data_IF_256322745093
#
_entry.id   IF_256322745093
#
_cell.length_a   1.000
_cell.length_b   1.000
_cell.length_c   1.000
_cell.angle_alpha   90.00
_cell.angle_beta   90.00
_cell.angle_gamma   90.00
#
_symmetry.space_group_name_H-M   'P 1'
#
loop_
_entity.id
_entity.type
_entity.pdbx_description
1 polymer ?
#
# COMPACT_ATOMS: atom_id res chain seq x y z
N UNK A 1 -0.27 25.03 -3.79
CA UNK A 1 0.70 24.44 -2.32
C UNK A 1 -0.82 24.35 -1.87
N UNK A 2 -1.07 23.08 -0.96
CA UNK A 2 -1.84 22.91 -0.45
C UNK A 2 -1.29 22.85 1.34
N UNK A 3 -2.30 23.17 1.99
CA UNK A 3 -1.23 23.16 3.72
C UNK A 3 -2.70 22.03 4.83
N UNK A 4 -1.61 21.24 5.09
CA UNK A 4 -1.67 19.98 5.82
C UNK A 4 -0.89 20.08 7.12
N UNK A 5 -1.68 19.10 7.76
CA UNK A 5 -1.18 19.22 9.23
C UNK A 5 -1.03 17.81 10.00
N UNK A 6 -0.05 17.93 10.83
CA UNK A 6 0.21 16.96 11.98
C UNK A 6 -0.06 17.31 13.35
N UNK A 7 0.77 16.23 14.01
CA UNK A 7 0.67 16.62 15.74
C UNK A 7 2.15 17.31 15.50
N UNK A 8 2.79 17.04 14.62
CA UNK A 8 4.12 18.11 14.85
C UNK A 8 3.75 19.55 13.92
N UNK A 9 2.94 19.76 13.27
CA UNK A 9 2.64 21.29 12.87
C UNK A 9 1.98 20.98 11.68
N UNK A 10 2.01 22.27 11.16
CA UNK A 10 1.44 22.52 9.09
C UNK A 10 3.11 22.12 8.46
N UNK A 11 2.39 21.92 7.27
CA UNK A 11 3.64 21.89 5.82
C UNK A 11 2.84 22.26 5.11
N UNK A 12 3.45 22.64 3.99
CA UNK A 12 3.09 22.77 3.03
C UNK A 12 3.12 21.67 1.58
N UNK A 13 2.25 21.63 1.36
CA UNK A 13 2.35 20.08 -0.27
C UNK A 13 1.80 20.31 -1.33
N UNK A 14 2.80 20.33 -1.92
CA UNK A 14 2.33 20.35 -3.59
C UNK A 14 0.77 19.77 -3.67
N UNK A 15 -0.01 20.82 -4.50
CA UNK A 15 -1.34 20.43 -5.26
C UNK A 15 -0.90 19.01 -5.78
N UNK A 16 -0.71 18.85 -6.53
CA UNK A 16 -0.50 17.92 -7.98
C UNK A 16 0.06 16.65 -7.06
N UNK A 17 0.52 16.54 -6.49
CA UNK A 17 0.76 15.19 -5.60
C UNK A 17 -0.38 14.66 -4.69
N UNK A 18 -0.60 13.19 -4.17
CA UNK A 18 -1.43 12.52 -3.39
C UNK A 18 -0.92 12.01 -2.11
N UNK A 19 0.47 11.94 -2.42
CA UNK A 19 0.75 12.29 -0.58
C UNK A 19 0.57 13.35 0.31
N UNK A 20 1.27 13.27 1.51
CA UNK A 20 0.20 14.57 2.54
C UNK A 20 1.36 14.80 3.26
N UNK A 21 1.05 15.30 4.33
CA UNK A 21 2.29 15.98 5.83
C UNK A 21 3.10 14.77 6.15
N UNK A 22 2.86 13.53 6.01
CA UNK A 22 3.62 12.23 7.12
C UNK A 22 4.68 12.00 5.78
N UNK A 23 4.43 11.61 4.70
CA UNK A 23 5.13 11.32 3.61
C UNK A 23 5.86 12.75 3.32
N UNK A 24 5.46 13.88 3.15
CA UNK A 24 6.95 15.05 2.74
C UNK A 24 8.11 14.85 4.16
N UNK A 25 7.57 14.56 5.77
CA UNK A 25 8.52 14.67 7.01
C UNK A 25 9.40 13.21 6.62
N UNK A 26 8.83 12.44 5.94
CA UNK A 26 9.57 10.74 5.95
C UNK A 26 10.67 11.35 5.02
N UNK A 27 10.29 11.96 3.99
CA UNK A 27 11.00 12.18 2.82
C UNK A 27 12.36 13.06 2.94
N UNK A 28 11.86 14.02 4.11
CA UNK A 28 12.81 14.70 4.51
C UNK A 28 14.33 13.79 5.75
N UNK A 29 13.19 13.46 6.24
CA UNK A 29 14.17 12.74 7.40
C UNK A 29 14.85 11.71 7.08
N UNK A 30 14.57 10.28 6.25
CA UNK A 30 15.15 9.13 5.01
C UNK A 30 15.98 9.16 4.07
N UNK A 31 16.49 9.77 3.86
CA UNK A 31 17.61 10.21 2.56
C UNK A 31 19.04 8.78 2.79
N UNK A 32 18.63 7.35 2.74
CA UNK A 32 19.24 6.41 3.13
C UNK A 32 20.04 5.54 1.67
N UNK A 33 19.45 5.47 0.54
CA UNK A 33 19.27 4.42 -0.56
C UNK A 33 19.24 5.68 -1.96
N UNK A 34 18.60 6.58 -1.84
CA UNK A 34 17.87 7.21 -2.59
C UNK A 34 17.39 6.71 -3.91
N UNK A 35 16.76 5.21 -3.26
CA UNK A 35 16.04 4.64 -4.32
C UNK A 35 14.44 4.70 -3.69
N UNK A 36 13.51 4.13 -4.52
CA UNK A 36 12.20 4.14 -4.45
C UNK A 36 11.58 2.99 -4.00
N UNK A 37 10.30 2.46 -3.81
CA UNK A 37 9.87 1.59 -3.27
C UNK A 37 9.38 0.70 -5.00
N UNK A 38 9.81 -0.40 -4.73
CA UNK A 38 9.18 -1.27 -5.90
C UNK A 38 7.54 -1.26 -5.93
N UNK A 39 7.28 -0.85 -7.53
CA UNK A 39 5.67 -1.28 -7.70
C UNK A 39 5.12 -2.54 -7.39
N UNK A 40 5.82 -3.39 -7.84
CA UNK A 40 5.10 -4.97 -7.38
C UNK A 40 4.70 -4.87 -5.22
N UNK A 41 5.02 -4.04 -4.56
CA UNK A 41 5.40 -4.36 -3.46
C UNK A 41 4.33 -3.37 -3.20
N UNK A 42 4.04 -1.67 -3.90
CA UNK A 42 3.18 -0.77 -3.46
C UNK A 42 1.84 -1.26 -4.02
N UNK A 43 1.81 -2.01 -4.76
CA UNK A 43 0.81 -2.83 -5.57
C UNK A 43 0.14 -3.88 -4.43
N UNK A 44 1.07 -4.67 -3.69
CA UNK A 44 0.85 -5.45 -2.56
C UNK A 44 0.69 -4.85 -1.29
N UNK A 45 0.68 -3.57 -0.73
CA UNK A 45 0.43 -2.82 0.08
C UNK A 45 -1.08 -2.69 -0.49
N UNK A 46 -1.35 -1.94 -1.23
CA UNK A 46 -2.40 -1.54 -2.21
C UNK A 46 -3.82 -2.60 -2.09
N UNK A 47 -3.77 -4.03 -2.25
CA UNK A 47 -4.40 -4.96 -2.05
C UNK A 47 -4.59 -5.64 -0.81
N UNK A 48 -3.80 -5.07 0.04
CA UNK A 48 -3.62 -5.30 1.73
C UNK A 48 -4.79 -4.27 2.26
N UNK A 49 -4.65 -3.13 2.00
CA UNK A 49 -6.00 -2.07 2.38
C UNK A 49 -7.28 -1.88 1.41
N UNK A 50 -6.98 -2.48 0.50
CA UNK A 50 -8.40 -2.73 -0.16
C UNK A 50 -9.29 -4.18 0.63
N UNK A 51 -8.62 -4.95 1.02
CA UNK A 51 -9.00 -6.15 1.55
C UNK A 51 -9.52 -5.44 3.44
N UNK A 52 -8.93 -4.63 3.54
CA UNK A 52 -9.50 -3.78 4.59
C UNK A 52 -10.10 -3.05 4.76
N UNK A 53 -10.55 -2.02 3.51
CA UNK A 53 -11.73 -1.15 3.69
C UNK A 53 -12.74 -2.17 3.73
N UNK A 54 -12.45 -3.75 2.56
CA UNK A 54 -14.06 -4.24 2.33
C UNK A 54 -14.39 -5.02 3.82
N UNK A 55 -13.28 -5.73 4.23
CA UNK A 55 -13.35 -5.76 5.46
C UNK A 55 -14.55 -5.43 6.78
N UNK A 56 -14.34 -3.66 6.65
CA UNK A 56 -14.52 -2.82 7.49
C UNK A 56 -16.25 -2.31 7.11
N UNK A 57 -15.86 -2.67 6.16
CA UNK A 57 -17.42 -2.10 5.37
C UNK A 57 -18.52 -3.48 5.62
N UNK A 58 -17.89 -4.30 5.35
CA UNK A 58 -19.15 -5.49 5.59
C UNK A 58 -19.14 -5.52 7.39
N UNK A 59 -18.10 -5.07 7.87
CA UNK A 59 -18.15 -5.25 9.57
C UNK A 59 -19.18 -3.70 10.14
N UNK A 60 -19.67 -2.83 9.14
CA UNK A 60 -20.32 -1.50 9.45
C UNK A 60 -19.88 -0.73 10.22
N UNK A 61 -18.40 -1.12 10.17
CA UNK A 61 -17.32 -0.04 10.56
C UNK A 61 -16.85 1.43 9.80
N UNK A 62 -17.13 1.17 8.91
CA UNK A 62 -16.70 2.28 7.72
C UNK A 62 -17.28 2.40 6.97
N UNK A 63 -17.90 3.81 6.98
CA UNK A 63 -19.09 4.37 5.87
C UNK A 63 -19.07 3.81 4.54
N UNK A 64 -20.02 3.22 3.58
CA UNK A 64 -20.09 2.97 2.50
C UNK A 64 -19.55 3.73 1.63
N UNK A 65 -19.80 4.85 1.33
CA UNK A 65 -19.19 5.87 0.78
C UNK A 65 -17.55 6.16 0.39
N UNK A 66 -17.45 6.12 1.42
CA UNK A 66 -15.81 6.15 2.07
C UNK A 66 -14.97 4.84 1.48
N UNK A 67 -15.96 3.63 2.06
CA UNK A 67 -15.18 2.47 1.73
C UNK A 67 -15.00 2.33 -0.12
N UNK A 68 -16.04 2.82 -0.93
CA UNK A 68 -16.40 2.19 -1.89
C UNK A 68 -14.95 3.23 -3.06
N UNK A 69 -14.59 4.38 -2.55
CA UNK A 69 -13.94 4.92 -2.99
C UNK A 69 -12.88 4.95 -2.57
N UNK A 70 -12.37 4.53 -1.09
CA UNK A 70 -11.12 3.86 -0.60
C UNK A 70 -10.94 2.70 -1.96
N UNK A 71 -11.56 1.79 -1.88
CA UNK A 71 -11.55 0.69 -3.08
C UNK A 71 -11.22 0.87 -4.27
N UNK A 72 -11.62 1.54 -5.09
CA UNK A 72 -11.66 2.27 -6.19
C UNK A 72 -10.25 2.96 -6.27
N UNK A 73 -9.40 4.16 -5.62
CA UNK A 73 -8.28 4.36 -5.35
C UNK A 73 -7.74 3.13 -5.32
N UNK A 74 -7.68 2.28 -4.47
CA UNK A 74 -6.61 1.01 -4.34
C UNK A 74 -6.77 0.16 -5.98
N UNK A 75 -7.41 0.02 -6.54
CA UNK A 75 -8.17 -0.48 -7.65
C UNK A 75 -7.06 0.12 -8.69
N UNK A 76 -6.87 1.67 -8.45
CA UNK A 76 -6.13 2.25 -9.58
C UNK A 76 -4.46 2.06 -9.16
N UNK A 77 -4.07 1.74 -8.02
CA UNK A 77 -2.79 1.94 -7.55
C UNK A 77 -2.16 0.02 -7.98
N UNK A 78 -3.48 -0.94 -8.05
CA UNK A 78 -3.15 -2.16 -8.38
C UNK A 78 -3.06 -2.18 -9.52
N UNK A 79 -3.42 -1.61 -10.73
CA UNK A 79 -3.67 -1.38 -11.88
C UNK A 79 -2.15 -0.78 -12.29
N UNK A 80 -1.22 -0.35 -11.77
CA UNK A 80 -0.04 0.58 -11.73
C UNK A 80 -0.56 1.98 -11.93
N UNK A 81 -1.32 2.58 -11.84
CA UNK A 81 -1.44 4.50 -11.51
C UNK A 81 -0.81 4.38 -10.47
N UNK A 82 -0.72 6.29 -10.10
CA UNK A 82 -0.10 6.87 -9.20
C UNK A 82 0.97 6.21 -8.33
N UNK A 83 1.66 5.03 -9.38
CA UNK A 83 3.45 4.70 -8.18
C UNK A 83 4.23 5.30 -8.45
N UNK A 84 4.09 6.84 -9.09
CA UNK A 84 5.27 7.89 -8.58
C UNK A 84 5.04 8.59 -7.22
N UNK A 85 3.63 8.58 -6.89
CA UNK A 85 3.40 8.90 -5.44
C UNK A 85 3.88 8.24 -3.95
N UNK A 86 4.91 7.30 -4.63
CA UNK A 86 5.77 6.74 -3.31
C UNK A 86 7.22 7.00 -3.17
N UNK A 87 7.68 8.00 -2.92
CA UNK A 87 8.32 8.88 -3.18
C UNK A 87 9.63 8.35 -1.64
N UNK A 88 9.23 7.84 -0.67
CA UNK A 88 9.69 7.19 0.59
C UNK A 88 10.81 6.33 0.04
N UNK A 89 12.40 6.51 0.71
CA UNK A 89 13.41 5.65 0.94
C UNK A 89 12.21 4.67 1.54
N UNK A 90 13.19 2.90 0.79
CA UNK A 90 12.98 1.88 1.51
C UNK A 90 13.59 1.29 2.76
N UNK A 91 14.57 2.00 2.75
CA UNK A 91 14.61 1.69 4.28
C UNK A 91 14.70 3.62 5.24
N UNK A 92 13.96 2.85 6.49
CA UNK A 92 13.36 3.62 7.03
C UNK A 92 13.28 3.70 8.86
N UNK A 93 13.31 3.98 9.67
CA UNK A 93 13.03 4.06 10.83
C UNK A 93 11.44 3.12 10.98
N UNK A 94 11.68 2.13 12.33
CA UNK A 94 10.47 1.25 12.18
C UNK A 94 10.32 0.13 11.96
N UNK A 95 8.30 -0.29 11.43
CA UNK A 95 8.22 -1.30 11.22
C UNK A 95 7.65 -1.14 9.71
N UNK A 96 8.25 0.15 8.68
CA UNK A 96 7.86 0.17 7.69
C UNK A 96 6.19 1.55 7.98
N UNK A 97 6.57 1.80 8.68
CA UNK A 97 5.53 3.14 9.21
C UNK A 97 5.20 3.98 8.27
N UNK A 98 6.26 4.65 7.45
CA UNK A 98 6.11 6.21 6.73
C UNK A 98 6.22 4.96 5.23
N UNK A 99 5.95 4.19 4.55
CA UNK A 99 5.81 3.51 3.96
C UNK A 99 4.04 3.36 3.63
N UNK A 100 3.83 2.69 5.30
CA UNK A 100 2.11 2.45 5.18
C UNK A 100 1.40 3.81 5.82
N UNK A 101 2.23 4.85 6.07
CA UNK A 101 1.03 6.05 5.68
C UNK A 101 1.43 6.62 4.68
N UNK A 102 2.09 6.83 3.64
CA UNK A 102 2.42 6.73 2.72
C UNK A 102 1.20 6.21 1.40
N UNK A 103 1.52 5.02 1.96
CA UNK A 103 0.10 4.53 1.01
C UNK A 103 -1.60 5.41 1.56
N UNK A 104 -1.33 4.95 3.14
CA UNK A 104 -3.04 5.45 3.50
C UNK A 104 -3.18 7.17 3.27
N UNK A 105 -2.08 8.35 3.19
CA UNK A 105 -2.32 9.69 2.30
C UNK A 105 -2.96 9.42 1.35
N UNK A 106 -1.91 8.48 0.31
CA UNK A 106 -2.11 8.71 -1.34
C UNK A 106 -3.62 8.05 -1.40
N UNK A 107 -3.87 7.12 -0.72
CA UNK A 107 -5.43 6.63 -0.90
C UNK A 107 -6.39 7.45 -0.08
N UNK A 108 -6.66 8.30 0.72
CA UNK A 108 -7.65 9.17 1.39
C UNK A 108 -7.20 9.96 0.30
N UNK A 109 -6.21 11.05 -0.45
CA UNK A 109 -6.43 11.92 -1.60
C UNK A 109 -7.06 11.60 -2.91
N UNK A 110 -6.62 10.47 -2.98
CA UNK A 110 -7.40 10.18 -3.94
C UNK A 110 -8.63 9.49 -4.08
N UNK A 111 -9.17 9.28 -2.60
CA UNK A 111 -10.72 8.85 -2.44
C UNK A 111 -11.40 9.84 -2.35
N UNK A 112 -10.83 11.16 -1.48
CA UNK A 112 -11.67 12.25 -1.46
C UNK A 112 -11.58 13.00 -2.95
N UNK A 113 -10.84 13.04 -4.04
CA UNK A 113 -11.55 13.20 -5.65
C UNK A 113 -12.47 12.40 -5.95
N UNK A 114 -12.20 11.37 -5.80
CA UNK A 114 -12.81 10.36 -6.61
C UNK A 114 -14.42 11.06 -6.02
N UNK A 115 -14.64 11.47 -4.69
CA UNK A 115 -16.32 11.79 -4.11
C UNK A 115 -15.97 13.41 -4.42
N UNK A 116 -16.07 14.16 -5.10
CA UNK A 116 -15.03 15.47 -5.86
C UNK A 116 -15.06 16.65 -4.16
N UNK A 117 -14.15 15.82 -3.22
CA UNK A 117 -13.31 16.85 -2.39
C UNK A 117 -12.33 17.11 -2.51
N UNK A 118 -11.69 18.46 -2.54
CA UNK A 118 -9.95 18.74 -2.53
C UNK A 118 -9.49 17.81 -1.53
N UNK A 119 -8.35 17.45 -1.83
CA UNK A 119 -7.12 17.01 -1.32
C UNK A 119 -7.00 17.94 0.22
N UNK A 120 -6.28 16.78 0.95
CA UNK A 120 -6.07 17.39 2.47
C UNK A 120 -7.51 17.33 3.26
N UNK A 121 -8.63 17.42 2.78
CA UNK A 121 -9.69 16.92 3.37
C UNK A 121 -9.74 15.55 4.56
N UNK A 122 -8.89 15.97 5.51
CA UNK A 122 -9.27 14.69 6.22
C UNK A 122 -10.07 14.53 7.44
N UNK A 123 -10.70 15.66 7.32
CA UNK A 123 -11.78 15.56 8.49
C UNK A 123 -12.59 15.44 7.97
N UNK A 124 -12.86 14.62 6.67
CA UNK A 124 -13.86 13.76 5.50
C UNK A 124 -13.17 12.48 5.91
N UNK A 125 -12.19 12.39 5.01
CA UNK A 125 -11.10 10.97 4.63
C UNK A 125 -9.96 10.71 5.30
N UNK A 126 -10.13 10.67 6.43
CA UNK A 126 -8.70 10.49 7.19
C UNK A 126 -7.81 9.23 7.26
N UNK A 127 -6.30 9.15 6.82
CA UNK A 127 -5.37 8.00 6.83
C UNK A 127 -5.01 7.52 7.50
N UNK A 128 -5.63 8.09 8.91
CA UNK A 128 -5.48 7.03 10.16
C UNK A 128 -6.95 6.44 10.43
N UNK A 129 -8.06 7.49 10.16
CA UNK A 129 -9.19 6.84 10.97
C UNK A 129 -9.98 6.04 9.93
N UNK A 130 -9.48 5.97 8.65
CA UNK A 130 -10.62 5.63 7.87
C UNK A 130 -9.40 4.42 6.68
N UNK A 131 -7.99 4.92 6.06
CA UNK A 131 -7.58 4.22 5.13
C UNK A 131 -6.45 3.02 6.64
N UNK A 132 -6.27 3.40 7.36
CA UNK A 132 -5.52 2.44 8.68
C UNK A 132 -6.62 2.16 9.19
N UNK A 133 -7.78 1.86 8.96
CA UNK A 133 -9.10 1.63 10.26
C UNK A 133 -8.38 0.07 10.61
N UNK A 134 -8.62 -0.25 11.96
CA UNK A 134 -8.69 -1.61 12.40
C UNK A 134 -7.34 -2.08 12.25
N UNK A 135 -5.93 -1.17 11.25
CA UNK A 135 -4.68 -1.97 11.14
C UNK A 135 -3.60 -1.39 11.94
N UNK A 136 -3.06 -2.40 12.41
CA UNK A 136 -1.38 -1.92 12.49
C UNK A 136 -0.46 -1.77 11.36
N UNK A 137 0.73 -1.29 11.78
CA UNK A 137 1.67 -0.94 10.31
C UNK A 137 1.90 -2.53 10.52
N UNK A 138 2.24 -2.85 12.34
CA UNK A 138 3.14 -4.49 11.93
C UNK A 138 2.48 -5.74 11.76
N UNK A 139 1.22 -5.50 11.58
CA UNK A 139 0.21 -6.21 10.69
C UNK A 139 0.28 -6.15 9.24
N UNK A 140 -0.40 -4.75 8.64
CA UNK A 140 -0.52 -4.45 7.55
C UNK A 140 0.88 -4.99 6.62
N UNK A 141 2.04 -4.28 6.96
CA UNK A 141 3.13 -4.05 6.29
C UNK A 141 3.83 -5.53 6.27
N UNK A 142 4.28 -6.34 7.07
CA UNK A 142 4.42 -7.59 6.85
C UNK A 142 3.76 -8.48 5.91
N UNK A 143 2.19 -8.44 5.99
CA UNK A 143 1.41 -9.00 5.26
C UNK A 143 1.73 -8.68 3.74
N UNK A 144 1.70 -7.50 3.42
CA UNK A 144 2.02 -6.93 2.19
C UNK A 144 3.67 -7.36 1.50
N UNK A 145 3.89 -7.62 2.42
CA UNK A 145 5.50 -8.45 2.25
C UNK A 145 5.35 -10.06 1.48
N UNK A 146 4.51 -10.38 2.49
CA UNK A 146 4.29 -11.81 2.12
C UNK A 146 3.42 -12.27 0.83
N UNK A 147 2.13 -11.08 0.38
CA UNK A 147 1.70 -10.54 -0.67
C UNK A 147 2.46 -10.78 -2.02
N UNK A 148 3.22 -9.75 -1.97
CA UNK A 148 4.45 -9.49 -2.77
C UNK A 148 5.05 -10.64 -3.06
N UNK A 149 6.05 -11.87 -1.98
CA UNK A 149 6.65 -12.76 -2.23
C UNK A 149 5.83 -13.70 -3.17
N UNK A 150 4.54 -13.39 -2.73
CA UNK A 150 3.51 -15.00 -2.72
C UNK A 150 3.55 -14.78 -4.60
N UNK A 151 3.38 -13.50 -5.04
CA UNK A 151 2.98 -13.25 -6.48
C UNK A 151 4.55 -13.63 -7.30
N UNK A 152 5.59 -13.22 -6.94
CA UNK A 152 6.97 -13.04 -7.11
C UNK A 152 7.32 -15.19 -7.39
N UNK A 153 6.99 -15.59 -6.01
CA UNK A 153 7.09 -16.89 -6.09
C UNK A 153 6.16 -17.95 -7.46
N UNK A 154 4.62 -17.37 -7.42
CA UNK A 154 3.64 -17.84 -8.19
C UNK A 154 4.41 -17.42 -9.65
N UNK A 155 4.91 -16.41 -10.12
CA UNK A 155 5.51 -16.27 -11.32
C UNK A 155 6.62 -17.11 -11.93
N UNK A 156 7.56 -17.29 -10.76
CA UNK A 156 8.64 -18.01 -10.53
C UNK A 156 8.42 -19.39 -10.98
N UNK A 157 7.16 -20.34 -10.02
CA UNK A 157 6.35 -21.66 -10.19
C UNK A 157 6.24 -21.49 -11.85
N UNK A 158 5.40 -20.18 -12.52
CA UNK A 158 4.85 -20.89 -14.13
C UNK A 158 6.18 -20.59 -14.87
N UNK A 159 7.20 -19.81 -14.18
CA UNK A 159 7.96 -19.45 -15.85
C UNK A 159 9.33 -20.82 -15.26
N UNK A 160 9.32 -21.67 -14.03
CA UNK A 160 9.84 -23.13 -14.31
C UNK A 160 8.73 -24.30 -14.98
N UNK A 161 7.26 -24.33 -14.87
CA UNK A 161 6.83 -24.86 -15.72
C UNK A 161 6.89 -25.04 -17.11
N UNK A 162 6.87 -23.68 -17.13
CA UNK A 162 7.00 -23.20 -19.04
C UNK A 162 8.47 -23.62 -19.64
N UNK A 163 9.29 -23.57 -18.84
CA UNK A 163 10.54 -23.52 -19.03
C UNK A 163 11.38 -24.57 -19.59
N UNK A 164 10.49 -25.74 -18.74
CA UNK A 164 10.59 -27.42 -19.15
C UNK A 164 11.00 -28.08 -17.35
N UNK A 165 9.68 -28.05 -16.95
CA UNK A 165 9.21 -29.27 -15.81
C UNK A 165 9.90 -30.02 -15.16
N UNK A 166 10.86 -30.41 -16.47
CA UNK A 166 11.38 -32.05 -16.63
C UNK A 166 12.57 -32.21 -15.27
N UNK A 167 13.38 -30.95 -14.88
CA UNK A 167 14.65 -31.11 -14.05
C UNK A 167 14.43 -30.81 -12.72
N UNK A 168 12.64 -30.71 -12.57
CA UNK A 168 12.90 -30.59 -10.35
C UNK A 168 11.72 -31.92 -10.12
N UNK A 169 11.14 -32.45 -11.36
CA UNK A 169 10.40 -33.75 -11.15
C UNK A 169 9.02 -33.53 -10.16
N UNK A 170 8.36 -34.37 -9.94
CA UNK A 170 6.98 -33.79 -9.31
C UNK A 170 6.99 -33.85 -7.45
N UNK A 171 8.04 -34.06 -7.29
CA UNK A 171 8.17 -34.38 -5.43
C UNK A 171 8.90 -32.48 -5.27
N UNK A 172 9.81 -31.89 -6.30
CA UNK A 172 10.37 -30.58 -6.77
C UNK A 172 8.74 -29.39 -6.33
N UNK A 173 8.42 -29.83 -7.59
CA UNK A 173 6.78 -28.87 -7.36
C UNK A 173 6.30 -29.09 -6.41
N UNK A 174 5.87 -30.19 -5.56
CA UNK A 174 5.32 -29.88 -4.43
C UNK A 174 5.69 -29.77 -3.02
N UNK A 175 7.13 -29.53 -3.41
CA UNK A 175 7.69 -28.86 -2.06
C UNK A 175 7.62 -27.78 -2.37
N UNK A 176 7.68 -26.76 -3.20
CA UNK A 176 7.53 -25.49 -3.96
C UNK A 176 6.66 -24.99 -3.74
N UNK A 177 5.22 -25.79 -3.60
CA UNK A 177 3.83 -25.37 -3.45
C UNK A 177 3.34 -24.93 -1.98
N UNK A 178 4.11 -26.55 -1.28
CA UNK A 178 3.80 -26.38 0.46
C UNK A 178 4.60 -25.37 0.95
N UNK A 179 5.63 -24.84 0.37
CA UNK A 179 6.50 -23.67 1.33
C UNK A 179 5.65 -22.21 0.90
N UNK A 180 5.12 -22.16 -0.74
CA UNK A 180 4.39 -20.93 -1.10
C UNK A 180 2.74 -21.30 -0.26
N UNK A 181 2.06 -22.78 0.36
CA UNK A 181 1.00 -22.27 0.80
C UNK A 181 1.33 -22.44 2.16
N UNK A 182 2.39 -22.87 3.03
CA UNK A 182 2.51 -22.38 3.91
C UNK A 182 3.23 -21.24 5.03
N UNK A 183 4.03 -19.78 3.47
CA UNK A 183 4.40 -18.83 3.73
C UNK A 183 3.01 -17.88 3.36
N UNK A 184 1.83 -18.46 3.16
CA UNK A 184 0.52 -17.69 2.69
C UNK A 184 -0.83 -17.99 4.39
#
# INVERSE_FOLDING_TARGET
MRKEHDFIGELEVPDEVYYGVQTMRAIDNFHITGQVIDPDFVQSIARVKKAAAMANMATGRLDKKIGEALIEAADEIIDGKLLDQFPVDPIQGGAGTSINMNMNEVLCNRALEIIGQPKGRYDIISPNNHANMAQSTNDSFPTSIKVCLSGIKCGLCVMFCLLGGDALGKEGIERIVRVCVRAS
#
